data_IF_555167185775
#
_entry.id   IF_555167185775
#
_cell.length_a   1.000
_cell.length_b   1.000
_cell.length_c   1.000
_cell.angle_alpha   90.00
_cell.angle_beta   90.00
_cell.angle_gamma   90.00
#
_symmetry.space_group_name_H-M   'P 1'
#
loop_
_entity.id
_entity.type
_entity.pdbx_description
1 polymer ?
#
# COMPACT_ATOMS: atom_id res chain seq x y z
N UNK A 1 11.61 9.54 -32.55
CA UNK A 1 12.59 8.59 -32.48
C UNK A 1 14.00 8.97 -32.50
N UNK A 2 14.38 10.08 -33.18
CA UNK A 2 15.78 10.75 -33.28
C UNK A 2 16.09 10.68 -31.19
N UNK A 3 15.17 11.48 -30.35
CA UNK A 3 15.69 11.33 -29.06
C UNK A 3 15.97 9.76 -28.36
N UNK A 4 15.15 9.10 -29.28
CA UNK A 4 15.51 7.43 -28.34
C UNK A 4 16.75 7.14 -28.26
N UNK A 5 16.98 6.94 -29.65
CA UNK A 5 18.03 6.74 -30.35
C UNK A 5 19.29 7.45 -30.07
N UNK A 6 19.03 8.77 -29.64
CA UNK A 6 20.35 9.55 -28.88
C UNK A 6 20.82 9.69 -27.70
N UNK A 7 19.42 9.71 -27.38
CA UNK A 7 19.28 9.68 -25.54
C UNK A 7 19.39 8.71 -24.41
N UNK A 8 18.58 7.17 -25.57
CA UNK A 8 17.97 6.49 -24.34
C UNK A 8 18.38 6.36 -23.05
N UNK A 9 20.18 5.76 -23.30
CA UNK A 9 20.43 5.82 -21.93
C UNK A 9 20.33 6.83 -20.88
N UNK A 10 20.63 7.93 -21.29
CA UNK A 10 20.13 8.90 -20.07
C UNK A 10 18.52 9.09 -19.57
N UNK A 11 17.63 9.01 -20.92
CA UNK A 11 16.22 8.61 -20.15
C UNK A 11 16.31 7.65 -19.42
N UNK A 12 16.84 6.49 -19.75
CA UNK A 12 16.92 5.29 -18.53
C UNK A 12 17.12 5.61 -17.25
N UNK A 13 18.53 6.36 -17.41
CA UNK A 13 19.26 6.46 -15.77
C UNK A 13 18.59 7.64 -15.20
N UNK A 14 17.83 8.90 -15.87
CA UNK A 14 17.34 9.54 -15.23
C UNK A 14 15.97 9.25 -14.68
N UNK A 15 15.30 8.35 -15.56
CA UNK A 15 13.94 7.65 -15.03
C UNK A 15 14.31 7.12 -13.69
N UNK A 16 15.33 5.78 -13.66
CA UNK A 16 15.71 5.42 -12.44
C UNK A 16 15.76 6.30 -11.55
N UNK A 17 16.59 7.32 -11.67
CA UNK A 17 16.80 8.12 -10.46
C UNK A 17 15.30 8.74 -10.00
N UNK A 18 14.45 8.94 -10.60
CA UNK A 18 13.07 10.00 -11.02
C UNK A 18 12.38 8.42 -10.01
N UNK A 19 12.46 7.06 -10.52
CA UNK A 19 11.61 6.26 -10.06
C UNK A 19 11.82 5.58 -8.40
N UNK A 20 13.18 5.55 -8.12
CA UNK A 20 13.57 5.69 -7.03
C UNK A 20 13.23 7.31 -6.12
N UNK A 21 13.23 7.89 -6.19
CA UNK A 21 12.76 9.42 -5.91
C UNK A 21 10.96 9.21 -5.64
N UNK A 22 10.74 8.89 -6.50
CA UNK A 22 8.86 7.85 -6.86
C UNK A 22 8.87 7.11 -4.77
N UNK A 23 9.85 6.36 -5.02
CA UNK A 23 9.40 4.97 -4.49
C UNK A 23 9.58 5.60 -2.83
N UNK A 24 10.96 6.38 -3.01
CA UNK A 24 11.43 7.02 -1.89
C UNK A 24 10.22 8.20 -0.97
N UNK A 25 9.45 8.91 -1.70
CA UNK A 25 8.43 9.45 -1.56
C UNK A 25 7.16 8.37 -1.10
N UNK A 26 6.91 7.19 -1.42
CA UNK A 26 5.60 6.45 -1.23
C UNK A 26 6.37 5.80 0.49
N UNK A 27 7.95 5.42 0.59
CA UNK A 27 7.88 5.09 1.63
C UNK A 27 8.17 6.12 2.55
N UNK A 28 8.30 6.94 2.75
CA UNK A 28 8.19 8.25 3.50
C UNK A 28 6.94 8.17 4.30
N UNK A 29 6.16 8.63 3.14
CA UNK A 29 4.71 8.85 3.61
C UNK A 29 3.37 7.42 3.44
N UNK A 30 3.57 6.74 2.95
CA UNK A 30 3.14 5.82 2.65
C UNK A 30 2.99 4.52 3.87
N UNK A 31 4.03 4.11 4.34
CA UNK A 31 4.43 3.21 5.37
C UNK A 31 3.54 3.48 6.65
N UNK A 32 2.98 5.05 7.55
CA UNK A 32 1.87 5.09 8.08
C UNK A 32 0.81 4.46 7.88
N UNK A 33 0.73 3.76 7.06
CA UNK A 33 -1.05 3.08 6.17
C UNK A 33 -0.17 1.21 6.91
N UNK A 34 0.52 0.99 7.07
CA UNK A 34 1.36 -0.16 7.37
C UNK A 34 1.86 -0.15 8.92
N UNK A 35 2.65 0.68 9.11
CA UNK A 35 3.02 0.68 10.69
C UNK A 35 2.60 1.70 11.81
N UNK A 36 2.01 2.69 11.13
CA UNK A 36 1.12 4.15 11.91
C UNK A 36 0.49 3.61 13.31
N UNK A 37 -0.50 2.52 12.93
CA UNK A 37 -1.19 1.78 13.69
C UNK A 37 -0.69 1.23 15.22
N UNK A 38 0.22 0.49 14.86
CA UNK A 38 0.92 -0.59 15.94
C UNK A 38 2.19 0.49 16.42
N UNK A 39 2.65 1.33 15.94
CA UNK A 39 3.49 2.69 16.67
C UNK A 39 2.59 3.24 17.56
N UNK A 40 1.68 3.60 16.91
CA UNK A 40 0.61 4.71 17.89
C UNK A 40 -0.27 3.88 19.30
N UNK A 41 -0.50 2.64 19.15
CA UNK A 41 -1.07 1.95 20.01
C UNK A 41 0.44 1.38 20.81
N UNK A 42 1.20 1.59 20.96
CA UNK A 42 2.39 1.26 21.54
C UNK A 42 2.84 -0.20 21.38
N UNK A 43 2.50 -0.93 20.79
CA UNK A 43 2.74 -2.43 20.35
C UNK A 43 4.00 -2.61 20.31
N UNK A 44 5.38 -1.65 18.85
CA UNK A 44 5.90 -1.67 18.29
C UNK A 44 6.54 -0.06 18.48
N UNK A 45 8.01 -0.17 18.78
CA UNK A 45 8.85 0.84 18.79
C UNK A 45 8.99 1.48 17.39
N UNK A 46 9.26 2.86 16.77
CA UNK A 46 9.44 3.34 15.23
C UNK A 46 10.71 2.22 14.61
N UNK A 47 11.84 2.00 15.49
CA UNK A 47 12.55 1.34 15.24
C UNK A 47 12.13 -0.22 14.76
N UNK A 48 11.42 -0.67 15.57
CA UNK A 48 10.81 -2.01 15.52
C UNK A 48 10.13 -2.21 14.08
N UNK A 49 9.06 -0.98 13.34
CA UNK A 49 8.37 -0.63 12.64
C UNK A 49 9.19 -0.82 11.43
N UNK A 50 10.36 0.13 11.26
CA UNK A 50 10.78 0.17 10.20
C UNK A 50 11.62 -1.17 9.99
N UNK A 51 12.32 -2.08 10.66
CA UNK A 51 12.89 -3.22 10.62
C UNK A 51 11.85 -3.87 9.65
N UNK A 52 10.42 -4.10 10.04
CA UNK A 52 9.48 -5.15 9.48
C UNK A 52 9.30 -4.77 8.81
N UNK A 53 8.78 -3.44 8.31
CA UNK A 53 8.41 -2.63 7.06
C UNK A 53 9.44 -2.85 6.02
N UNK A 54 10.67 -2.72 6.51
CA UNK A 54 11.92 -3.04 5.80
C UNK A 54 11.75 -4.16 5.03
N UNK A 55 11.76 -5.65 5.84
CA UNK A 55 11.16 -6.56 5.10
C UNK A 55 10.32 -7.16 4.81
N UNK A 56 8.93 -6.60 5.07
CA UNK A 56 7.53 -7.40 4.44
C UNK A 56 7.59 -6.26 3.49
N UNK A 57 7.96 -5.18 3.24
CA UNK A 57 7.39 -4.22 2.51
C UNK A 57 8.22 -4.66 1.16
N UNK A 58 9.34 -4.53 1.33
CA UNK A 58 10.70 -5.00 -0.10
C UNK A 58 10.09 -6.20 -0.51
N UNK A 59 9.76 -7.17 0.35
CA UNK A 59 9.48 -8.43 0.13
C UNK A 59 7.90 -8.40 -0.69
N UNK A 60 7.05 -7.58 -0.24
CA UNK A 60 5.86 -8.12 -1.15
C UNK A 60 5.73 -6.89 -2.40
N UNK A 61 6.96 -5.98 -2.44
CA UNK A 61 6.93 -5.22 -3.78
C UNK A 61 7.32 -6.50 -4.64
N UNK A 62 8.87 -7.01 -4.09
CA UNK A 62 9.30 -7.99 -5.09
C UNK A 62 8.69 -8.70 -5.58
N UNK A 63 7.75 -9.68 -4.99
CA UNK A 63 7.00 -11.10 -4.86
C UNK A 63 5.89 -10.62 -5.79
N UNK A 64 5.04 -9.73 -5.32
CA UNK A 64 3.47 -9.73 -5.22
C UNK A 64 3.19 -8.30 -6.54
N UNK A 65 4.28 -7.12 -6.52
CA UNK A 65 4.26 -5.72 -7.18
C UNK A 65 3.66 -6.07 -8.38
N UNK A 66 3.84 -7.04 -9.51
CA UNK A 66 3.28 -7.14 -11.03
C UNK A 66 2.25 -6.80 -11.70
N UNK A 67 1.46 -7.32 -10.92
CA UNK A 67 0.10 -7.24 -11.96
C UNK A 67 -0.52 -5.47 -11.52
N UNK A 68 -0.60 -5.02 -10.56
CA UNK A 68 -1.14 -3.45 -10.47
C UNK A 68 0.15 -3.11 -11.54
N UNK A 69 1.35 -3.02 -11.28
CA UNK A 69 2.44 -2.54 -12.25
C UNK A 69 2.10 -2.07 -13.55
N UNK A 70 1.11 -3.00 -14.08
CA UNK A 70 0.74 -3.50 -15.60
C UNK A 70 -0.42 -2.75 -15.77
N UNK A 71 -1.26 -2.34 -14.89
CA UNK A 71 -2.07 -1.32 -14.96
C UNK A 71 -1.80 0.02 -14.58
N UNK A 72 -0.80 0.26 -14.32
CA UNK A 72 -0.32 1.63 -13.86
C UNK A 72 0.56 2.22 -15.49
N UNK A 73 1.54 0.87 -15.95
CA UNK A 73 2.07 1.41 -17.25
C UNK A 73 0.92 1.78 -18.78
N UNK A 74 -0.17 0.84 -18.68
CA UNK A 74 -0.46 1.01 -19.61
C UNK A 74 -2.51 0.59 -19.86
N UNK A 75 -3.00 0.88 -18.66
CA UNK A 75 -4.13 0.85 -18.20
C UNK A 75 -4.80 2.44 -18.06
N UNK A 76 -4.23 3.31 -17.35
CA UNK A 76 -4.25 4.77 -17.25
C UNK A 76 -4.54 5.19 -18.51
N UNK A 77 -3.48 5.03 -19.88
CA UNK A 77 -3.35 5.92 -21.22
C UNK A 77 -3.37 4.76 -21.97
N UNK A 78 -3.69 4.91 -23.37
CA UNK A 78 -3.67 4.16 -24.42
C UNK A 78 -2.16 4.10 -24.92
N UNK A 79 -1.21 3.55 -24.96
CA UNK A 79 -0.07 3.71 -25.44
C UNK A 79 0.15 3.30 -26.76
N UNK A 80 -0.94 2.91 -27.52
CA UNK A 80 -1.08 2.71 -28.94
C UNK A 80 -1.15 4.30 -29.18
N UNK A 81 -1.87 5.17 -28.74
CA UNK A 81 -2.14 6.90 -28.86
C UNK A 81 -0.67 7.19 -29.48
N UNK A 82 0.41 7.18 -28.52
CA UNK A 82 1.86 7.30 -28.71
C UNK A 82 2.62 6.85 -29.53
N UNK A 83 2.33 5.92 -30.22
CA UNK A 83 3.34 4.94 -31.22
C UNK A 83 4.04 6.08 -32.74
N UNK A 84 3.47 6.65 -32.76
CA UNK A 84 4.38 8.40 -33.51
C UNK A 84 4.92 8.77 -32.88
N UNK A 85 5.05 9.02 -31.44
CA UNK A 85 5.66 10.18 -30.64
C UNK A 85 5.88 9.48 -29.66
N UNK A 86 6.76 8.15 -29.32
CA UNK A 86 6.90 7.17 -28.04
C UNK A 86 7.84 8.27 -27.47
N UNK A 87 8.45 9.28 -27.78
CA UNK A 87 9.80 10.14 -26.71
C UNK A 87 8.91 10.64 -26.06
N UNK A 88 7.12 11.50 -26.50
CA UNK A 88 6.22 12.15 -25.47
C UNK A 88 5.74 11.07 -24.50
N UNK A 89 5.74 9.88 -24.56
CA UNK A 89 5.10 8.98 -23.67
C UNK A 89 6.43 8.59 -22.73
N UNK A 90 7.49 8.69 -23.02
CA UNK A 90 9.02 8.58 -22.08
C UNK A 90 8.96 9.62 -21.22
N UNK A 91 9.32 11.00 -22.43
CA UNK A 91 8.90 12.46 -21.41
C UNK A 91 8.05 12.43 -20.17
N UNK A 92 6.88 11.68 -20.80
CA UNK A 92 5.44 12.21 -19.94
C UNK A 92 5.65 11.32 -18.37
N UNK A 93 5.82 9.87 -18.76
CA UNK A 93 5.88 9.17 -17.64
C UNK A 93 7.67 9.65 -16.77
N UNK A 94 8.19 9.85 -17.14
CA UNK A 94 9.66 10.47 -16.26
C UNK A 94 9.07 11.87 -15.69
N UNK A 95 8.52 12.55 -16.25
CA UNK A 95 7.38 13.58 -15.62
C UNK A 95 6.97 13.48 -14.64
N UNK A 96 5.84 12.34 -14.66
CA UNK A 96 5.03 11.81 -13.73
C UNK A 96 5.45 11.10 -12.18
N UNK A 97 6.59 10.61 -12.81
CA UNK A 97 7.22 9.87 -11.19
C UNK A 97 8.52 10.94 -10.52
N UNK A 98 8.84 11.76 -10.88
CA UNK A 98 9.04 13.36 -10.64
C UNK A 98 8.37 14.07 -9.90
N UNK A 99 7.23 14.47 -10.43
CA UNK A 99 6.35 15.57 -10.01
C UNK A 99 5.86 14.58 -8.78
N UNK A 100 5.22 13.06 -8.62
CA UNK A 100 4.69 12.45 -8.21
C UNK A 100 5.62 12.44 -6.51
N UNK A 101 7.29 12.22 -6.79
CA UNK A 101 7.58 12.35 -5.83
C UNK A 101 7.90 13.52 -5.19
N UNK A 102 7.93 14.17 -6.03
CA UNK A 102 8.10 16.08 -5.20
C UNK A 102 6.59 16.14 -4.47
N UNK A 103 5.84 15.82 -4.80
CA UNK A 103 3.76 15.79 -4.00
C UNK A 103 4.34 15.32 -2.90
N UNK A 104 4.58 14.03 -2.94
CA UNK A 104 4.81 13.29 -1.83
C UNK A 104 5.96 13.56 -0.79
N UNK A 105 7.36 14.15 -1.22
CA UNK A 105 8.24 14.43 -0.11
C UNK A 105 7.41 16.12 0.58
N UNK A 106 6.92 16.70 -0.17
CA UNK A 106 6.10 18.41 0.44
C UNK A 106 5.56 17.52 1.10
N UNK A 107 4.01 16.77 1.35
CA UNK A 107 3.03 16.43 1.91
C UNK A 107 3.59 15.35 3.31
N UNK A 108 4.71 14.53 2.59
CA UNK A 108 5.47 14.33 4.30
C UNK A 108 6.54 15.16 4.80
N UNK A 109 6.97 16.71 4.63
CA UNK A 109 7.83 16.83 5.24
C UNK A 109 6.28 17.99 6.38
N UNK A 110 5.25 17.64 5.55
CA UNK A 110 3.93 18.54 6.45
C UNK A 110 3.43 17.60 6.99
N UNK A 111 3.82 16.20 7.18
CA UNK A 111 2.92 15.33 8.04
C UNK A 111 1.38 14.73 7.51
N UNK A 112 1.41 15.38 6.29
CA UNK A 112 -0.18 15.41 5.51
C UNK A 112 -0.06 13.65 4.94
N UNK A 113 -0.87 12.60 5.87
CA UNK A 113 -0.67 11.01 4.61
C UNK A 113 -1.87 11.51 3.42
N UNK A 114 -1.09 11.26 2.38
CA UNK A 114 -1.54 11.71 0.99
C UNK A 114 -1.61 10.30 0.22
N UNK A 115 -1.64 10.12 -0.86
CA UNK A 115 -1.79 8.74 -1.62
C UNK A 115 -1.15 8.64 -2.78
N UNK A 116 -0.31 7.70 -2.74
CA UNK A 116 0.78 7.86 -3.95
C UNK A 116 0.15 7.48 -5.03
N UNK A 117 -0.48 6.71 -5.33
CA UNK A 117 -1.50 6.35 -6.59
C UNK A 117 -1.95 7.28 -6.71
N UNK A 118 -2.90 8.03 -6.28
CA UNK A 118 -3.93 9.15 -6.45
C UNK A 118 -2.45 10.13 -7.29
N UNK A 119 -1.47 10.11 -6.94
CA UNK A 119 -0.62 11.41 -7.10
C UNK A 119 -0.31 11.11 -8.15
N UNK A 120 0.08 10.00 -8.64
CA UNK A 120 0.76 9.37 -10.30
C UNK A 120 -0.56 9.02 -10.88
N UNK A 121 -1.23 8.83 -10.74
CA UNK A 121 -2.06 8.65 -11.98
C UNK A 121 -3.07 10.23 -12.26
N UNK A 122 -2.67 11.01 -11.48
CA UNK A 122 -3.16 12.48 -11.61
C UNK A 122 -2.07 12.79 -12.67
N UNK A 123 -0.90 12.77 -12.11
CA UNK A 123 0.49 13.21 -13.02
C UNK A 123 0.28 12.49 -14.67
N UNK A 124 -0.17 11.14 -14.17
CA UNK A 124 0.16 10.89 -15.91
C UNK A 124 -1.24 10.95 -16.58
N UNK A 125 -2.49 11.77 -15.91
CA UNK A 125 -3.68 11.79 -16.95
C UNK A 125 -3.54 13.14 -17.18
N UNK A 126 -2.82 14.20 -16.38
CA UNK A 126 -2.45 15.41 -16.63
C UNK A 126 -1.39 15.77 -17.76
N UNK A 127 -0.22 15.31 -17.70
CA UNK A 127 0.82 15.18 -18.97
C UNK A 127 -0.12 14.86 -20.18
N UNK A 128 -0.93 13.66 -20.60
CA UNK A 128 -1.29 12.83 -21.67
C UNK A 128 -2.64 13.96 -21.89
N UNK A 129 -3.34 14.48 -20.77
CA UNK A 129 -4.44 15.54 -21.30
C UNK A 129 -3.63 16.02 -22.49
N UNK A 130 -2.30 17.53 -21.77
CA UNK A 130 -2.18 17.98 -22.37
C UNK A 130 -1.12 18.26 -23.76
N UNK A 131 -0.60 16.71 -24.33
CA UNK A 131 0.20 16.31 -25.14
C UNK A 131 -0.75 16.21 -26.48
N UNK A 132 -1.59 14.50 -26.13
CA UNK A 132 -2.02 14.05 -26.91
C UNK A 132 -4.00 14.53 -26.96
N UNK A 133 -4.35 15.10 -25.80
CA UNK A 133 -5.05 15.50 -24.95
C UNK A 133 -6.18 14.52 -24.62
N UNK A 134 -7.47 14.76 -23.84
CA UNK A 134 -8.19 13.75 -23.16
C UNK A 134 -8.62 12.63 -24.13
N UNK A 135 -8.66 12.65 -25.07
CA UNK A 135 -8.97 11.13 -25.66
C UNK A 135 -7.67 9.85 -25.53
N UNK A 136 -6.45 10.37 -25.42
CA UNK A 136 -5.31 9.39 -25.02
C UNK A 136 -5.37 8.57 -23.56
N UNK A 137 -6.66 9.34 -22.85
CA UNK A 137 -6.80 8.59 -21.41
C UNK A 137 -7.94 7.45 -21.52
N UNK A 138 -7.81 5.82 -21.11
CA UNK A 138 -8.61 5.16 -20.64
C UNK A 138 -9.71 5.86 -19.77
N UNK A 139 -10.71 6.52 -20.39
CA UNK A 139 -11.83 6.72 -19.22
C UNK A 139 -12.61 5.68 -18.73
N UNK A 140 -12.97 4.37 -18.82
CA UNK A 140 -12.96 3.02 -18.50
C UNK A 140 -12.40 2.98 -16.99
N UNK A 141 -11.22 2.77 -17.40
CA UNK A 141 -10.15 2.20 -16.54
C UNK A 141 -9.91 2.95 -15.30
N UNK A 142 -10.17 4.40 -15.91
CA UNK A 142 -10.09 5.65 -14.46
C UNK A 142 -11.72 5.87 -13.71
N UNK A 143 -12.34 5.36 -14.47
CA UNK A 143 -13.56 5.25 -13.78
C UNK A 143 -14.28 4.03 -13.13
N UNK A 144 -13.36 2.65 -13.23
CA UNK A 144 -12.74 1.81 -12.60
C UNK A 144 -11.78 2.13 -11.44
N UNK A 145 -10.74 2.69 -11.48
CA UNK A 145 -9.81 3.26 -10.16
C UNK A 145 -10.59 3.85 -9.16
N UNK A 146 -11.31 5.20 -10.22
CA UNK A 146 -11.86 6.40 -8.95
C UNK A 146 -13.15 5.10 -8.23
N UNK A 147 -13.99 4.66 -9.21
CA UNK A 147 -14.74 3.63 -7.55
C UNK A 147 -14.11 3.09 -7.25
N UNK A 148 -13.15 1.97 -7.27
CA UNK A 148 -12.66 1.79 -6.08
C UNK A 148 -12.08 2.14 -5.13
N UNK A 149 -11.94 3.92 -5.11
CA UNK A 149 -10.96 5.00 -3.85
C UNK A 149 -12.20 4.97 -3.14
N UNK A 150 -13.81 4.69 -3.61
CA UNK A 150 -14.58 4.78 -2.85
C UNK A 150 -14.94 3.54 -2.38
N UNK A 151 -14.96 2.62 -3.02
CA UNK A 151 -15.52 1.23 -1.86
C UNK A 151 -14.59 0.55 -1.17
N UNK A 152 -13.16 0.57 -1.87
CA UNK A 152 -12.16 0.29 -0.72
C UNK A 152 -12.18 0.62 0.54
N UNK A 153 -12.12 2.22 1.22
CA UNK A 153 -12.49 2.37 2.52
C UNK A 153 -13.62 2.17 3.00
N UNK A 154 -14.64 2.06 2.17
CA UNK A 154 -16.46 1.19 2.69
C UNK A 154 -16.15 0.36 2.91
N UNK A 155 -15.56 -0.81 2.56
CA UNK A 155 -15.08 -2.14 2.41
C UNK A 155 -14.34 -2.43 3.69
N UNK A 156 -13.57 -1.79 3.85
CA UNK A 156 -12.73 -1.80 5.04
C UNK A 156 -13.06 -1.48 6.14
N UNK A 157 -13.64 -0.23 6.24
CA UNK A 157 -14.55 0.45 7.91
C UNK A 157 -15.79 -0.46 7.95
N UNK A 158 -16.54 -0.89 7.21
CA UNK A 158 -17.55 -2.65 7.20
C UNK A 158 -16.46 -3.86 7.95
N UNK A 159 -15.71 -4.00 7.51
CA UNK A 159 -14.89 -5.08 8.09
C UNK A 159 -14.26 -4.49 9.56
N UNK A 160 -13.81 -3.57 9.57
CA UNK A 160 -12.95 -3.33 10.83
C UNK A 160 -14.12 -2.80 11.95
N UNK A 161 -14.80 -2.27 11.52
CA UNK A 161 -16.53 -2.34 12.23
C UNK A 161 -16.95 -3.88 12.67
N UNK A 162 -17.16 -4.58 11.96
CA UNK A 162 -16.99 -6.39 11.80
C UNK A 162 -16.69 -6.67 13.41
N UNK A 163 -14.94 -6.95 12.70
CA UNK A 163 -13.83 -7.30 13.87
C UNK A 163 -13.83 -6.79 15.08
N UNK A 164 -14.09 -5.48 15.27
CA UNK A 164 -14.33 -4.98 16.38
C UNK A 164 -15.36 -5.44 17.07
N UNK A 165 -16.81 -4.89 16.30
CA UNK A 165 -17.97 -5.46 17.48
C UNK A 165 -17.72 -7.17 17.88
N UNK A 166 -17.08 -7.58 16.60
CA UNK A 166 -16.48 -9.22 17.20
C UNK A 166 -15.88 -9.39 18.56
N UNK A 167 -14.72 -8.70 18.59
CA UNK A 167 -13.81 -8.87 19.67
C UNK A 167 -14.52 -7.97 21.23
N UNK A 168 -15.64 -6.79 20.68
CA UNK A 168 -15.98 -6.12 21.96
C UNK A 168 -17.22 -7.21 22.29
N UNK A 169 -17.68 -7.79 21.62
CA UNK A 169 -18.84 -8.82 22.10
C UNK A 169 -18.50 -9.60 22.55
N UNK A 170 -17.56 -10.91 22.33
CA UNK A 170 -17.09 -12.51 22.41
C UNK A 170 -16.11 -12.28 23.65
N UNK A 171 -15.50 -11.05 23.83
CA UNK A 171 -13.72 -11.00 24.45
C UNK A 171 -14.56 -9.80 25.32
N UNK A 172 -14.19 -8.84 25.42
CA UNK A 172 -13.99 -7.41 26.30
C UNK A 172 -15.40 -7.31 26.89
N UNK A 173 -16.51 -7.80 26.46
CA UNK A 173 -18.10 -7.15 27.40
C UNK A 173 -18.21 -8.31 27.86
N UNK A 174 -17.38 -9.09 28.43
CA UNK A 174 -17.83 -10.59 29.06
C UNK A 174 -17.14 -10.90 30.40
N UNK A 175 -17.44 -11.64 31.43
CA UNK A 175 -17.43 -11.90 32.76
C UNK A 175 -16.22 -11.97 33.23
N UNK A 176 -15.31 -12.79 31.59
CA UNK A 176 -13.57 -13.79 32.20
C UNK A 176 -13.19 -13.03 30.62
N UNK A 177 -12.87 -11.67 30.44
CA UNK A 177 -12.48 -11.20 29.36
C UNK A 177 -11.30 -12.03 28.94
N UNK A 178 -10.07 -12.71 29.51
CA UNK A 178 -8.73 -12.91 29.82
C UNK A 178 -9.32 -14.81 29.22
N UNK A 179 -10.43 -15.30 29.68
CA UNK A 179 -10.18 -16.84 29.51
C UNK A 179 -10.84 -16.67 28.12
N UNK A 180 -12.16 -15.58 27.74
CA UNK A 180 -11.89 -15.40 26.05
C UNK A 180 -11.14 -15.07 25.46
N UNK A 181 -10.42 -14.69 25.02
CA UNK A 181 -9.36 -13.87 24.43
C UNK A 181 -8.58 -15.23 24.27
N UNK A 182 -7.78 -16.15 25.45
CA UNK A 182 -7.19 -17.45 25.36
C UNK A 182 -8.44 -18.16 24.42
N UNK A 183 -9.61 -18.06 24.35
CA UNK A 183 -10.46 -19.28 23.50
C UNK A 183 -10.17 -18.24 22.08
N UNK A 184 -10.62 -17.16 22.15
CA UNK A 184 -11.07 -16.82 20.50
C UNK A 184 -9.72 -16.40 19.72
N UNK A 185 -9.22 -15.73 20.73
CA UNK A 185 -7.66 -15.57 20.56
C UNK A 185 -7.14 -16.17 19.08
N UNK A 186 -6.60 -17.37 19.26
CA UNK A 186 -6.60 -18.87 17.93
C UNK A 186 -6.97 -18.66 16.92
N UNK A 187 -8.06 -18.38 16.91
CA UNK A 187 -9.37 -17.89 15.50
C UNK A 187 -8.90 -17.12 15.12
N UNK A 188 -9.04 -15.77 15.74
CA UNK A 188 -8.30 -14.57 14.77
C UNK A 188 -7.03 -14.73 14.14
N UNK A 189 -6.29 -15.36 14.66
CA UNK A 189 -5.02 -15.66 14.37
C UNK A 189 -4.80 -16.64 13.39
N UNK A 190 -5.67 -18.16 13.36
CA UNK A 190 -5.90 -18.29 12.14
C UNK A 190 -6.49 -17.79 11.42
N UNK A 191 -7.62 -17.32 11.30
CA UNK A 191 -7.93 -16.62 10.06
C UNK A 191 -6.95 -15.25 9.18
N UNK A 192 -6.02 -14.51 10.28
CA UNK A 192 -5.01 -13.85 10.14
C UNK A 192 -3.96 -14.31 9.19
N UNK A 193 -3.30 -15.81 9.53
CA UNK A 193 -2.94 -16.75 9.11
C UNK A 193 -2.97 -17.02 7.58
N UNK A 194 -4.33 -17.44 7.26
CA UNK A 194 -5.14 -18.09 6.49
C UNK A 194 -4.93 -16.85 5.11
N UNK A 195 -5.64 -15.77 5.47
CA UNK A 195 -5.41 -14.68 4.68
C UNK A 195 -3.97 -14.42 4.19
N UNK A 196 -3.10 -13.94 5.01
CA UNK A 196 -1.64 -14.35 4.79
C UNK A 196 -1.08 -15.02 3.60
N UNK A 197 -1.27 -16.28 4.09
CA UNK A 197 -0.68 -17.20 2.98
C UNK A 197 -1.49 -17.43 1.58
N UNK A 198 -2.73 -17.03 1.61
CA UNK A 198 -3.76 -16.58 0.73
C UNK A 198 -2.67 -16.02 -0.31
N UNK A 199 -2.53 -14.56 0.16
CA UNK A 199 -2.06 -13.29 -0.69
C UNK A 199 -0.33 -13.62 -1.26
N UNK A 200 0.19 -13.96 -0.13
CA UNK A 200 1.12 -14.78 -0.33
C UNK A 200 1.52 -15.87 -1.84
N UNK A 201 1.01 -16.97 -1.25
CA UNK A 201 0.87 -18.10 -2.45
C UNK A 201 0.12 -17.58 -4.02
N UNK A 202 -0.82 -16.94 -3.61
CA UNK A 202 -1.39 -16.54 -5.14
C UNK A 202 -0.77 -14.99 -5.96
N UNK A 203 0.12 -14.38 -5.43
CA UNK A 203 0.83 -13.47 -6.02
C UNK A 203 2.33 -13.68 -6.04
N UNK A 204 2.83 -13.98 -4.86
CA UNK A 204 4.15 -13.82 -4.45
C UNK A 204 4.66 -14.98 -5.13
N UNK A 205 4.17 -16.47 -5.12
CA UNK A 205 4.71 -17.56 -5.86
C UNK A 205 4.92 -17.39 -7.27
N UNK A 206 4.16 -16.85 -8.11
CA UNK A 206 3.61 -16.77 -9.62
C UNK A 206 5.11 -16.25 -10.48
N UNK A 207 5.57 -14.85 -9.36
CA UNK A 207 7.04 -14.63 -9.83
C UNK A 207 8.18 -15.36 -9.44
N UNK A 208 8.04 -16.42 -8.50
CA UNK A 208 8.86 -17.83 -8.57
C UNK A 208 8.63 -18.90 -9.27
N UNK A 209 8.03 -18.59 -10.71
CA UNK A 209 7.91 -19.51 -11.55
C UNK A 209 6.65 -21.25 -10.80
N UNK A 210 6.04 -21.06 -9.57
CA UNK A 210 5.50 -22.13 -8.92
C UNK A 210 3.69 -21.41 -9.14
N UNK A 211 3.26 -22.19 -10.04
CA UNK A 211 1.47 -22.10 -10.30
C UNK A 211 1.04 -23.38 -9.27
N UNK A 212 0.34 -22.64 -8.59
CA UNK A 212 -0.59 -23.33 -7.62
C UNK A 212 -1.59 -23.36 -8.02
N UNK A 213 -2.46 -24.40 -8.12
CA UNK A 213 -3.92 -24.09 -8.54
C UNK A 213 -4.66 -23.45 -7.30
N UNK A 214 -5.91 -22.84 -7.67
CA UNK A 214 -7.08 -22.25 -6.97
C UNK A 214 -6.79 -23.05 -5.24
N UNK A 215 -7.52 -24.44 -5.58
CA UNK A 215 -7.56 -25.64 -4.50
C UNK A 215 -6.47 -25.95 -3.57
N UNK A 216 -5.45 -26.00 -4.15
CA UNK A 216 -4.07 -26.48 -3.63
C UNK A 216 -3.65 -25.14 -2.98
N UNK A 217 -3.84 -24.07 -3.07
CA UNK A 217 -3.59 -22.65 -2.58
C UNK A 217 -4.48 -22.58 -1.37
N UNK A 218 -5.64 -22.83 -1.69
CA UNK A 218 -6.23 -23.24 -0.75
C UNK A 218 -6.37 -24.14 0.73
N UNK A 219 -5.76 -25.29 0.05
CA UNK A 219 -5.52 -25.86 1.08
C UNK A 219 -4.48 -25.81 1.81
N UNK A 220 -3.88 -25.71 0.71
CA UNK A 220 -2.10 -25.35 1.97
C UNK A 220 -2.26 -24.12 2.46
N UNK A 221 -3.17 -22.85 2.48
CA UNK A 221 -3.36 -21.95 3.08
C UNK A 221 -4.33 -21.89 4.68
N UNK A 222 -5.08 -23.08 4.46
CA UNK A 222 -6.02 -23.85 5.67
C UNK A 222 -4.81 -24.87 6.40
N UNK A 223 -4.45 -25.31 5.54
CA UNK A 223 -3.30 -25.95 6.61
C UNK A 223 -2.32 -25.81 8.07
N UNK A 224 -1.92 -24.53 6.81
CA UNK A 224 -1.02 -23.28 7.78
C UNK A 224 -1.32 -22.65 8.37
N UNK A 225 -2.69 -22.11 8.42
CA UNK A 225 -3.59 -21.57 9.05
C UNK A 225 -4.17 -22.81 10.57
N UNK A 226 -4.90 -23.81 10.14
CA UNK A 226 -4.72 -25.00 11.38
C UNK A 226 -3.81 -24.53 12.47
N UNK A 227 -2.77 -25.22 11.94
CA UNK A 227 -1.45 -25.75 12.95
C UNK A 227 -1.26 -24.11 13.71
N UNK A 228 -0.90 -22.84 12.90
CA UNK A 228 -0.99 -21.67 13.69
C UNK A 228 -2.02 -21.84 14.54
N UNK A 229 -3.15 -21.78 14.35
CA UNK A 229 -4.57 -22.05 15.60
C UNK A 229 -4.10 -23.30 16.73
N UNK A 230 -3.71 -23.83 16.30
CA UNK A 230 -3.23 -24.91 17.03
C UNK A 230 -2.36 -24.29 17.81
N UNK A 231 -0.91 -23.86 17.40
CA UNK A 231 -0.16 -23.44 18.26
C UNK A 231 -0.48 -22.11 19.55
N UNK A 232 -1.51 -21.31 18.97
CA UNK A 232 -1.34 -20.00 19.27
C UNK A 232 -2.60 -20.70 20.52
N UNK A 233 -3.35 -22.02 20.12
CA UNK A 233 -3.77 -22.32 21.34
C UNK A 233 -3.51 -22.33 22.66
N UNK A 234 -2.74 -23.10 22.46
CA UNK A 234 -1.48 -24.03 23.31
C UNK A 234 -0.77 -22.51 24.14
N UNK A 235 -0.05 -21.79 23.22
CA UNK A 235 0.51 -20.73 23.94
C UNK A 235 0.03 -19.24 24.82
N UNK A 236 -1.15 -19.59 24.25
CA UNK A 236 -1.93 -18.32 24.88
C UNK A 236 -2.31 -18.91 26.42
N UNK A 237 -2.17 -20.32 26.49
CA UNK A 237 -2.67 -20.88 27.84
C UNK A 237 -1.45 -21.87 28.45
N UNK A 238 -0.10 -21.47 27.97
CA UNK A 238 0.98 -21.45 28.61
C UNK A 238 1.64 -20.91 29.66
N UNK A 239 2.70 -21.30 30.69
CA UNK A 239 3.25 -20.48 31.71
C UNK A 239 3.64 -19.27 30.89
N UNK A 240 4.43 -19.31 30.22
CA UNK A 240 5.40 -18.65 29.43
C UNK A 240 4.22 -16.97 29.12
N UNK A 241 3.24 -16.92 28.47
CA UNK A 241 1.99 -16.38 27.96
C UNK A 241 1.59 -15.66 29.67
N UNK A 242 0.90 -16.67 30.99
CA UNK A 242 1.14 -15.96 31.84
C UNK A 242 1.90 -15.35 32.52
N UNK A 243 2.87 -15.38 32.51
CA UNK A 243 4.47 -14.31 33.01
C UNK A 243 4.53 -13.37 32.57
N UNK A 244 4.27 -12.92 31.16
CA UNK A 244 4.08 -12.17 30.00
C UNK A 244 2.99 -10.86 30.52
N UNK A 245 2.02 -11.47 31.12
CA UNK A 245 0.37 -10.95 31.18
C UNK A 245 0.45 -9.97 32.42
N UNK A 246 1.85 -9.44 33.19
CA UNK A 246 2.08 -9.26 34.77
C UNK A 246 1.14 -7.93 34.91
N UNK A 247 0.48 -6.94 33.99
CA UNK A 247 -0.28 -6.13 33.99
C UNK A 247 -2.02 -6.04 34.23
N UNK A 248 -2.14 -7.06 34.97
CA UNK A 248 -3.85 -6.74 35.52
C UNK A 248 -4.57 -7.70 34.00
N UNK A 249 -5.86 -8.06 33.94
CA UNK A 249 -6.67 -8.49 33.22
C UNK A 249 -6.94 -7.98 31.91
N UNK A 250 -7.31 -6.84 31.61
CA UNK A 250 -6.87 -5.81 30.32
C UNK A 250 -6.06 -5.73 29.59
N UNK A 251 -4.73 -5.45 30.24
CA UNK A 251 -3.23 -5.71 30.00
C UNK A 251 -2.82 -7.53 29.21
N UNK A 252 -3.12 -8.30 30.30
CA UNK A 252 -2.92 -9.20 29.58
C UNK A 252 -4.38 -9.53 28.09
N UNK A 253 -5.87 -9.20 28.03
CA UNK A 253 -6.37 -9.49 27.10
C UNK A 253 -5.76 -8.70 25.88
N UNK A 254 -4.73 -7.53 25.80
CA UNK A 254 -4.42 -6.46 24.80
C UNK A 254 -2.86 -7.03 24.51
N UNK A 255 -2.53 -7.69 25.30
CA UNK A 255 -1.19 -8.68 24.74
C UNK A 255 -1.37 -9.96 23.65
N UNK A 256 -2.45 -10.23 23.94
CA UNK A 256 -3.18 -11.04 23.02
C UNK A 256 -3.33 -10.77 22.28
N UNK A 257 -4.02 -9.48 21.50
CA UNK A 257 -4.17 -8.46 20.28
C UNK A 257 -3.10 -7.76 20.37
N UNK A 258 -1.99 -7.56 20.95
CA UNK A 258 -0.54 -7.07 20.55
C UNK A 258 0.15 -7.87 19.79
N UNK A 259 0.14 -9.37 19.96
CA UNK A 259 0.94 -10.18 19.11
C UNK A 259 -0.58 -10.33 18.02
N UNK A 260 -1.28 -10.09 17.87
CA UNK A 260 -2.18 -10.72 16.40
C UNK A 260 -1.62 -9.16 15.84
N UNK A 261 -1.74 -7.91 16.81
CA UNK A 261 -1.30 -6.85 15.86
C UNK A 261 0.03 -6.85 14.95
N UNK A 262 0.74 -7.38 15.68
CA UNK A 262 2.73 -7.67 15.25
C UNK A 262 2.00 -8.35 13.70
N UNK A 263 1.39 -9.06 13.79
CA UNK A 263 1.10 -10.40 12.44
C UNK A 263 0.62 -9.59 11.18
N UNK A 264 -0.20 -8.95 12.10
CA UNK A 264 -1.23 -7.85 11.28
C UNK A 264 -0.57 -6.99 10.15
N UNK A 265 0.44 -6.13 10.93
CA UNK A 265 1.05 -5.55 10.55
C UNK A 265 2.22 -5.93 9.59
N UNK A 266 3.20 -6.87 9.62
CA UNK A 266 3.48 -7.62 9.07
C UNK A 266 2.62 -8.26 7.57
N UNK A 267 1.86 -8.45 7.74
CA UNK A 267 0.36 -8.36 6.57
C UNK A 267 0.56 -7.66 5.95
N UNK A 268 0.09 -6.23 6.89
CA UNK A 268 -0.25 -4.89 5.84
C UNK A 268 0.99 -4.50 5.66
N UNK A 269 2.36 -4.44 5.86
CA UNK A 269 3.51 -4.31 5.32
C UNK A 269 3.83 -4.90 3.67
N UNK A 270 3.84 -6.07 3.84
CA UNK A 270 3.15 -7.10 2.29
C UNK A 270 2.48 -6.90 1.73
N UNK A 271 1.12 -6.45 2.18
CA UNK A 271 0.06 -6.07 1.17
C UNK A 271 0.32 -4.13 0.20
N UNK A 272 0.88 -3.52 1.53
CA UNK A 272 1.12 -2.29 0.78
C UNK A 272 2.52 -2.43 -0.52
N UNK A 273 3.48 -2.87 0.12
CA UNK A 273 4.32 -2.90 -0.92
C UNK A 273 4.25 -3.48 -2.15
N UNK A 274 3.16 -4.50 -2.36
CA UNK A 274 2.72 -5.15 -3.61
C UNK A 274 1.66 -4.41 -4.00
N UNK A 275 1.41 -3.34 -3.39
CA UNK A 275 0.56 -2.31 -4.02
C UNK A 275 1.04 -1.56 -4.54
N UNK A 276 1.99 -0.42 -3.72
CA UNK A 276 2.46 0.85 -4.05
C UNK A 276 3.68 0.89 -4.55
N UNK A 277 4.62 -0.35 -4.49
CA UNK A 277 5.45 -0.07 -5.67
C UNK A 277 5.46 0.20 -6.72
N UNK A 278 4.17 -0.70 -7.38
CA UNK A 278 3.66 -0.13 -8.95
C UNK A 278 3.56 1.21 -9.43
N UNK A 279 3.57 2.30 -8.32
CA UNK A 279 3.18 3.62 -8.51
C UNK A 279 4.72 4.06 -8.90
N UNK A 280 5.60 3.72 -8.62
CA UNK A 280 6.90 4.04 -9.15
C UNK A 280 7.56 3.29 -10.19
N UNK A 281 7.14 2.33 -10.29
CA UNK A 281 8.03 1.24 -11.16
C UNK A 281 7.21 1.05 -12.47
N UNK A 282 5.65 0.56 -12.44
CA UNK A 282 4.91 0.90 -13.78
C UNK A 282 5.22 2.07 -15.11
N UNK A 283 5.63 3.60 -14.63
CA UNK A 283 6.38 4.38 -15.20
C UNK A 283 7.53 4.09 -15.80
N UNK A 284 8.34 4.06 -14.92
CA UNK A 284 9.96 3.21 -15.01
C UNK A 284 9.51 2.17 -16.20
N UNK A 285 9.22 1.14 -16.18
CA UNK A 285 9.13 -0.33 -17.42
C UNK A 285 8.60 0.50 -18.16
N UNK A 286 7.71 1.67 -18.41
CA UNK A 286 7.09 1.64 -19.66
C UNK A 286 8.21 2.31 -20.09
N UNK A 287 9.21 3.31 -19.68
CA UNK A 287 10.33 4.46 -20.23
C UNK A 287 11.66 3.27 -20.72
N UNK A 288 11.80 1.94 -19.78
CA UNK A 288 12.75 1.17 -20.00
C UNK A 288 12.32 0.36 -21.41
N UNK A 289 11.42 -0.51 -21.06
CA UNK A 289 10.64 -1.13 -22.18
C UNK A 289 10.52 0.12 -23.73
N UNK A 290 9.93 1.10 -24.03
CA UNK A 290 10.17 1.86 -24.88
C UNK A 290 11.89 1.95 -25.71
N UNK A 291 13.04 2.39 -24.76
CA UNK A 291 14.14 2.47 -24.73
C UNK A 291 14.84 1.15 -25.23
N UNK A 292 14.52 -0.08 -24.49
CA UNK A 292 15.22 -0.88 -25.20
C UNK A 292 14.55 -1.70 -26.42
N UNK A 293 13.24 -1.26 -26.52
CA UNK A 293 12.76 -1.83 -28.05
C UNK A 293 12.97 -0.47 -29.36
N UNK A 294 13.59 0.36 -29.07
CA UNK A 294 14.63 0.89 -29.65
C UNK A 294 13.11 2.15 -30.48
N UNK A 295 12.34 2.75 -29.54
CA UNK A 295 11.41 3.27 -29.81
C UNK A 295 10.01 2.59 -30.27
N UNK A 296 9.94 1.13 -29.82
CA UNK A 296 8.45 0.51 -30.16
C UNK A 296 8.18 0.31 -28.77
N UNK A 297 6.23 0.91 -28.82
CA UNK A 297 5.61 0.44 -28.20
C UNK A 297 5.04 -0.94 -27.79
N UNK A 298 5.86 -1.54 -26.83
CA UNK A 298 5.12 -3.13 -27.32
C UNK A 298 4.12 -3.16 -25.92
N UNK A 299 2.97 -4.00 -26.51
CA UNK A 299 1.86 -4.51 -24.75
C UNK A 299 2.64 -5.81 -24.84
N UNK A 300 3.18 -5.71 -22.93
CA UNK A 300 2.59 -7.02 -22.59
C UNK A 300 4.93 -7.38 -22.16
N UNK A 301 5.62 -6.84 -22.53
CA UNK A 301 7.10 -6.43 -22.14
C UNK A 301 7.39 -7.06 -20.94
N UNK A 302 8.48 -7.82 -20.76
CA UNK A 302 8.92 -8.52 -19.43
C UNK A 302 9.24 -7.03 -18.74
N UNK A 303 9.28 -6.99 -17.32
CA UNK A 303 10.36 -6.20 -16.41
C UNK A 303 11.06 -6.33 -16.71
N UNK A 304 12.30 -5.75 -16.59
CA UNK A 304 13.86 -5.57 -16.21
C UNK A 304 14.20 -6.10 -14.93
N UNK A 305 14.96 -7.27 -14.22
CA UNK A 305 14.94 -7.67 -13.33
C UNK A 305 16.02 -6.49 -12.60
N UNK A 306 16.14 -5.68 -12.49
CA UNK A 306 16.88 -4.36 -11.55
C UNK A 306 15.40 -3.41 -10.98
N UNK A 307 14.27 -3.25 -11.96
CA UNK A 307 13.26 -2.37 -11.43
C UNK A 307 12.67 -2.69 -10.15
N UNK A 308 12.25 -3.67 -9.93
CA UNK A 308 11.76 -4.12 -8.95
C UNK A 308 12.60 -4.24 -7.50
N UNK A 309 13.80 -4.20 -7.71
CA UNK A 309 14.93 -4.20 -6.41
C UNK A 309 15.26 -2.67 -6.04
N UNK A 310 15.50 -1.57 -7.04
CA UNK A 310 15.08 -0.46 -7.34
C UNK A 310 13.84 0.32 -6.48
N UNK A 311 12.96 -0.03 -6.90
CA UNK A 311 12.09 0.96 -5.82
C UNK A 311 11.63 -0.07 -4.48
N UNK A 312 11.76 -1.48 -4.68
CA UNK A 312 12.02 -2.04 -2.81
C UNK A 312 13.14 -0.94 -2.27
N UNK A 313 14.08 -0.89 -2.68
CA UNK A 313 15.17 0.14 -2.12
C UNK A 313 14.77 1.63 -1.76
N UNK A 314 13.87 2.48 -2.81
CA UNK A 314 13.34 3.32 -2.79
C UNK A 314 12.76 3.57 -1.84
N UNK A 315 11.79 2.39 -1.80
CA UNK A 315 10.66 2.60 -0.38
C UNK A 315 11.69 2.28 1.11
N UNK A 316 12.42 1.69 1.12
CA UNK A 316 13.42 1.56 2.39
C UNK A 316 13.64 2.56 2.61
N UNK A 317 14.49 3.07 1.60
CA UNK A 317 15.37 4.52 2.30
C UNK A 317 14.67 5.50 2.40
N UNK A 318 13.13 6.03 2.06
CA UNK A 318 11.92 6.93 2.40
C UNK A 318 11.68 6.28 3.89
N UNK A 319 11.25 5.67 4.33
CA UNK A 319 10.95 5.14 5.03
C UNK A 319 11.69 5.23 6.68
N UNK A 320 13.10 5.36 5.88
CA UNK A 320 14.36 5.28 7.07
C UNK A 320 14.52 6.50 7.53
N UNK A 321 14.69 7.46 6.79
CA UNK A 321 14.80 8.82 6.43
C UNK A 321 13.96 9.84 7.02
N UNK A 322 12.32 9.36 6.60
CA UNK A 322 11.34 10.27 6.71
C UNK A 322 9.86 10.03 7.16
N UNK A 323 9.45 8.52 7.34
CA UNK A 323 8.55 8.10 7.88
C UNK A 323 8.01 7.89 8.90
N UNK A 324 8.73 8.76 10.08
CA UNK A 324 8.45 8.55 11.57
C UNK A 324 7.45 10.26 11.71
N UNK A 325 7.30 10.93 10.83
CA UNK A 325 6.22 12.47 10.76
C UNK A 325 4.79 11.47 11.01
N UNK A 326 5.02 11.49 9.41
CA UNK A 326 3.44 10.59 9.21
C UNK A 326 3.10 9.28 10.37
N UNK A 327 3.66 8.71 10.48
CA UNK A 327 3.68 7.60 11.57
C UNK A 327 3.15 7.80 12.32
N UNK A 328 3.47 9.05 12.86
CA UNK A 328 2.40 9.79 13.86
C UNK A 328 1.16 10.77 14.53
N UNK A 329 1.10 11.24 12.81
CA UNK A 329 0.11 11.30 13.05
C UNK A 329 -1.32 10.45 12.45
N UNK A 330 -1.25 9.16 11.58
CA UNK A 330 -1.92 8.09 11.08
C UNK A 330 -2.14 7.27 12.69
N UNK A 331 -0.76 7.41 13.49
CA UNK A 331 -1.09 6.63 14.92
C UNK A 331 -1.96 6.94 16.13
N UNK A 332 -1.74 8.47 16.00
CA UNK A 332 -2.55 9.35 17.34
C UNK A 332 -3.23 10.70 16.99
N UNK A 333 -3.45 10.88 15.66
CA UNK A 333 -3.51 11.74 15.19
C UNK A 333 -5.29 11.86 15.04
N UNK A 334 -6.02 10.68 14.69
CA UNK A 334 -7.21 10.61 14.24
C UNK A 334 -8.34 9.48 15.11
N UNK A 335 -7.91 8.66 16.10
CA UNK A 335 -8.29 8.51 17.31
C UNK A 335 -7.21 7.33 18.30
N UNK A 336 -7.78 7.45 19.48
CA UNK A 336 -6.68 6.69 19.85
C UNK A 336 -6.83 5.21 20.19
N UNK A 337 -5.93 4.64 19.51
CA UNK A 337 -5.74 2.93 19.26
C UNK A 337 -5.16 2.20 20.39
N UNK A 338 -5.86 1.40 20.95
CA UNK A 338 -5.11 0.33 21.55
C UNK A 338 -5.16 -0.74 20.37
N UNK A 339 -4.30 -1.98 21.18
CA UNK A 339 -3.84 -2.75 20.22
C UNK A 339 -4.87 -3.94 19.64
N UNK A 340 -5.85 -3.82 20.10
CA UNK A 340 -7.02 -4.98 19.56
C UNK A 340 -7.83 -3.72 18.74
N UNK A 341 -7.94 -2.55 18.91
CA UNK A 341 -8.61 -1.18 17.87
C UNK A 341 -7.75 -1.48 16.60
N UNK A 342 -6.27 -1.41 16.73
CA UNK A 342 -5.26 -1.68 15.73
C UNK A 342 -5.13 -2.26 15.28
N UNK A 343 -5.44 -3.41 15.51
CA UNK A 343 -5.24 -5.26 14.94
C UNK A 343 -6.74 -5.18 13.54
N UNK A 344 -7.81 -4.21 14.35
CA UNK A 344 -9.26 -4.58 13.59
C UNK A 344 -9.18 -4.29 12.55
N UNK A 345 -8.67 -2.79 12.58
CA UNK A 345 -8.10 -1.68 11.22
C UNK A 345 -7.01 -2.06 10.45
N UNK A 346 -5.50 -3.09 10.92
CA UNK A 346 -5.10 -3.45 9.76
C UNK A 346 -5.32 -4.73 9.15
N UNK A 347 -5.98 -5.65 9.84
CA UNK A 347 -6.00 -6.47 9.66
C UNK A 347 -7.58 -6.71 8.28
N UNK A 348 -8.77 -5.55 8.56
CA UNK A 348 -9.54 -5.62 7.74
C UNK A 348 -8.80 -4.40 6.53
N UNK A 349 -7.95 -3.49 6.43
CA UNK A 349 -7.26 -2.71 5.53
C UNK A 349 -6.18 -3.48 4.45
N UNK A 350 -5.54 -4.54 5.45
CA UNK A 350 -4.68 -5.68 4.58
C UNK A 350 -5.60 -6.60 4.12
N UNK A 351 -6.36 -6.92 4.19
CA UNK A 351 -7.54 -7.72 3.22
C UNK A 351 -8.17 -7.16 2.17
N UNK A 352 -8.54 -6.19 2.45
CA UNK A 352 -8.80 -4.90 1.85
C UNK A 352 -7.89 -4.89 0.45
N UNK A 353 -6.86 -4.50 0.98
CA UNK A 353 -5.48 -4.01 -0.01
C UNK A 353 -5.58 -4.98 -0.70
N UNK A 354 -5.15 -6.41 -0.34
CA UNK A 354 -4.95 -7.93 -1.34
C UNK A 354 -6.07 -8.11 -2.12
N UNK A 355 -7.28 -8.06 -1.70
CA UNK A 355 -8.23 -8.48 -2.75
C UNK A 355 -8.41 -7.53 -3.80
N UNK A 356 -8.06 -6.39 -3.50
CA UNK A 356 -8.12 -5.04 -4.51
C UNK A 356 -7.07 -5.05 -5.55
N UNK A 357 -6.03 -5.68 -4.52
CA UNK A 357 -4.47 -5.51 -5.33
C UNK A 357 -4.88 -6.99 -6.48
N UNK A 358 -5.16 -7.50 -6.12
CA UNK A 358 -5.76 -9.14 -6.31
C UNK A 358 -6.09 -8.96 -8.30
N UNK A 359 -7.18 -7.97 -8.35
CA UNK A 359 -7.66 -7.78 -9.58
C UNK A 359 -7.03 -6.74 -10.76
N UNK A 360 -6.02 -6.42 -9.99
CA UNK A 360 -5.24 -5.74 -10.92
C UNK A 360 -4.91 -4.14 -10.66
N UNK A 361 -6.38 -3.61 -9.66
CA UNK A 361 -6.77 -2.27 -9.47
C UNK A 361 -5.64 -1.58 -8.29
N UNK A 362 -5.33 -0.31 -9.00
CA UNK A 362 -4.60 0.59 -7.96
C UNK A 362 -5.58 1.31 -7.20
N UNK A 363 -5.45 0.94 -6.04
CA UNK A 363 -6.22 1.41 -5.10
C UNK A 363 -5.01 2.41 -3.94
N UNK A 364 -5.75 3.51 -2.91
CA UNK A 364 -5.58 4.03 -1.84
C UNK A 364 -5.20 3.38 -0.84
N UNK A 365 -3.87 2.72 -0.56
CA UNK A 365 -3.74 2.10 1.36
C UNK A 365 -3.99 2.97 1.79
N UNK A 366 -3.89 4.47 1.97
CA UNK A 366 -3.89 5.64 2.95
C UNK A 366 -5.41 5.82 2.99
N UNK A 367 -6.46 5.97 1.91
CA UNK A 367 -7.81 5.70 2.02
C UNK A 367 -8.48 4.54 2.89
N UNK A 368 -8.00 3.49 2.13
CA UNK A 368 -8.73 1.88 2.91
C UNK A 368 -8.21 1.82 4.44
N UNK A 369 -7.26 2.24 4.94
CA UNK A 369 -7.01 2.47 6.07
C UNK A 369 -7.92 3.38 7.23
N UNK A 370 -8.04 4.61 6.78
CA UNK A 370 -8.71 5.55 7.61
C UNK A 370 -10.33 5.68 7.07
N UNK A 371 -10.57 4.54 6.24
CA UNK A 371 -12.01 4.23 5.91
C UNK A 371 -11.97 2.92 7.50
N UNK A 372 -11.09 2.40 7.58
CA UNK A 372 -10.83 1.07 8.83
C UNK A 372 -11.10 1.81 9.93
N UNK A 373 -10.17 3.15 9.91
CA UNK A 373 -10.18 3.54 11.31
C UNK A 373 -11.56 4.38 11.52
N UNK A 374 -12.26 5.24 10.64
CA UNK A 374 -13.94 5.16 10.87
C UNK A 374 -14.59 4.28 11.32
N UNK A 375 -14.72 3.42 10.49
CA UNK A 375 -14.95 2.35 10.91
C UNK A 375 -15.19 1.56 12.47
N UNK A 376 -14.25 1.54 13.09
CA UNK A 376 -14.14 1.08 14.57
C UNK A 376 -14.32 2.39 15.29
N UNK A 377 -14.34 3.98 15.05
CA UNK A 377 -14.16 5.01 15.67
C UNK A 377 -16.30 5.10 15.62
N UNK A 378 -16.75 4.39 14.51
CA UNK A 378 -18.18 4.30 14.73
C UNK A 378 -19.19 3.35 15.81
N UNK A 379 -18.14 2.24 15.61
CA UNK A 379 -18.32 1.28 16.58
C UNK A 379 -18.04 1.76 18.11
N UNK A 380 -17.42 2.89 18.39
CA UNK A 380 -17.44 3.41 19.45
C UNK A 380 -18.45 4.54 20.04
N UNK A 381 -18.68 5.21 18.94
CA UNK A 381 -19.34 6.36 18.70
C UNK A 381 -18.79 7.94 18.20
N UNK A 382 -19.14 8.47 17.48
CA UNK A 382 -18.51 9.49 16.84
C UNK A 382 -17.60 10.23 17.11
N UNK A 383 -17.82 10.59 18.43
CA UNK A 383 -17.34 11.57 19.64
C UNK A 383 -15.84 10.70 19.64
N UNK A 384 -15.48 9.68 19.76
CA UNK A 384 -14.10 9.44 19.55
C UNK A 384 -13.11 9.58 18.15
N UNK A 385 -13.73 10.81 17.41
CA UNK A 385 -12.63 10.54 16.32
C UNK A 385 -12.75 12.55 15.97
N UNK A 386 -11.27 12.22 15.68
CA UNK A 386 -10.91 14.05 15.75
C UNK A 386 -11.35 14.36 13.96
N UNK A 387 -12.71 14.65 13.87
CA UNK A 387 -13.37 15.25 12.60
C UNK A 387 -12.82 16.16 11.98
N UNK A 388 -11.62 17.08 12.78
CA UNK A 388 -10.62 18.01 11.93
C UNK A 388 -9.95 17.51 11.26
N UNK A 389 -9.44 16.41 11.81
CA UNK A 389 -8.07 15.57 11.19
C UNK A 389 -8.43 15.01 9.56
N UNK A 390 -9.67 14.37 10.28
CA UNK A 390 -10.53 13.61 9.20
C UNK A 390 -10.82 14.85 7.85
N UNK A 391 -11.61 15.88 8.45
CA UNK A 391 -11.69 16.63 6.93
C UNK A 391 -10.44 17.45 6.60
N UNK A 392 -9.18 17.44 6.85
CA UNK A 392 -8.08 17.92 6.26
C UNK A 392 -6.96 16.76 5.66
N UNK A 393 -7.50 15.15 5.98
CA UNK A 393 -7.08 13.65 5.32
C UNK A 393 -8.21 14.02 3.98
N UNK A 394 -9.44 14.33 3.67
CA UNK A 394 -10.45 13.89 3.02
C UNK A 394 -9.76 14.95 1.95
N UNK A 395 -9.58 16.46 2.42
CA UNK A 395 -9.41 17.37 1.64
C UNK A 395 -8.32 17.27 1.19
N UNK A 396 -6.72 16.48 1.76
CA UNK A 396 -5.97 16.56 0.90
C UNK A 396 -5.84 15.15 0.00
N UNK A 397 -6.43 14.92 -0.04
CA UNK A 397 -7.14 13.29 -1.36
C UNK A 397 -7.30 13.95 -2.23
N UNK A 398 -8.38 15.30 -2.01
CA UNK A 398 -9.20 15.91 -3.36
C UNK A 398 -7.48 17.10 -3.63
N UNK A 399 -6.61 17.54 -3.21
CA UNK A 399 -5.79 18.61 -3.59
C UNK A 399 -4.81 17.87 -4.69
N UNK A 400 -4.71 15.95 -4.25
CA UNK A 400 -3.37 15.22 -4.66
C UNK A 400 -3.44 15.12 -5.95
N UNK A 401 -4.67 14.70 -6.57
CA UNK A 401 -4.93 14.53 -7.87
C UNK A 401 -4.60 15.86 -8.69
N UNK A 402 -5.04 17.02 -8.32
CA UNK A 402 -4.55 18.17 -9.21
C UNK A 402 -3.10 18.26 -9.30
N UNK A 403 -2.90 18.35 -8.00
CA UNK A 403 -1.20 18.82 -7.86
C UNK A 403 -0.45 17.69 -8.74
N UNK A 404 -0.54 16.33 -8.22
CA UNK A 404 0.14 15.89 -9.20
C UNK A 404 0.16 16.15 -10.72
N UNK A 405 -1.02 16.23 -11.67
CA UNK A 405 -1.02 16.53 -12.60
C UNK A 405 -0.64 18.18 -13.14
N UNK A 406 -0.66 19.32 -12.25
CA UNK A 406 0.34 20.29 -12.35
C UNK A 406 1.53 20.06 -12.33
N UNK A 407 2.31 19.58 -11.44
CA UNK A 407 3.78 19.35 -11.17
C UNK A 407 4.06 18.33 -12.48
N UNK A 408 3.59 17.68 -13.18
CA UNK A 408 3.70 16.94 -14.29
C UNK A 408 3.86 17.62 -15.55
N UNK A 409 2.71 18.85 -15.40
CA UNK A 409 2.81 19.57 -17.10
C UNK A 409 3.63 19.96 -16.89
N UNK A 410 4.46 21.00 -16.11
CA UNK A 410 5.48 21.55 -15.95
C UNK A 410 6.67 21.44 -16.34
N UNK A 411 6.74 19.55 -15.44
CA UNK A 411 7.96 19.13 -15.45
C UNK A 411 8.07 18.46 -17.23
N UNK A 412 6.72 17.81 -17.73
CA UNK A 412 6.64 17.63 -18.87
C UNK A 412 7.69 18.59 -19.62
N UNK A 413 6.92 19.78 -19.84
CA UNK A 413 7.57 20.90 -20.63
C UNK A 413 8.72 21.42 -20.57
N UNK A 414 9.62 21.53 -19.04
CA UNK A 414 10.69 21.57 -18.57
C UNK A 414 11.86 20.29 -19.34
N UNK A 415 11.76 18.84 -19.41
CA UNK A 415 12.19 18.11 -19.83
C UNK A 415 11.86 18.25 -21.68
N UNK A 416 11.15 18.31 -22.47
CA UNK A 416 10.84 18.69 -23.71
C UNK A 416 11.45 19.61 -23.97
N UNK A 417 11.85 20.76 -23.64
CA UNK A 417 12.71 21.70 -23.78
C UNK A 417 14.39 21.40 -23.74
N UNK A 418 14.84 20.72 -22.53
CA UNK A 418 16.01 19.95 -22.63
C UNK A 418 16.41 19.20 -23.98
N UNK A 419 15.40 18.04 -24.02
CA UNK A 419 15.65 17.13 -24.96
C UNK A 419 15.28 17.56 -26.46
N UNK A 420 14.98 18.62 -26.39
CA UNK A 420 14.35 19.02 -28.03
C UNK A 420 15.39 19.07 -29.26
#
# INVERSE_FOLDING_TARGET
MEIINQYGTWLVLITAVFGFFMAFGIGANDVSNSMGTSVGSGTITVKQAIIIALIFESAGAYLAGGEVTETIKSGVIDPMQFVDTPEILALGMISALFASGVWLFIATKMGWPVSGTHTIIGAIVGFACVTIGPGSVDWSTIGSIVGSWFVTPVIAGILAYAIFASTQKLIFDTEHPLKNAQKYGPYYMGITIFVLCIVTMKKGLKHVGLHLSNAETLSISLAISLVGMIFFHFYFRSKTFAQSATKGTFGAVEKVFSILMLLTACAMAFAHGSNDVANAIGPLSAVVSIVDEGGKIVSGGTLAWWILPLGALGIAVGLISMGKKVMATVGSGITDLTPSRGFAAQFATAMTVVVASGTGLPISTTQTLVGAILGIGFARGIAALNLTVIRNIISSWIVTLPAGAFFAIIIFYILRAIFH
#
